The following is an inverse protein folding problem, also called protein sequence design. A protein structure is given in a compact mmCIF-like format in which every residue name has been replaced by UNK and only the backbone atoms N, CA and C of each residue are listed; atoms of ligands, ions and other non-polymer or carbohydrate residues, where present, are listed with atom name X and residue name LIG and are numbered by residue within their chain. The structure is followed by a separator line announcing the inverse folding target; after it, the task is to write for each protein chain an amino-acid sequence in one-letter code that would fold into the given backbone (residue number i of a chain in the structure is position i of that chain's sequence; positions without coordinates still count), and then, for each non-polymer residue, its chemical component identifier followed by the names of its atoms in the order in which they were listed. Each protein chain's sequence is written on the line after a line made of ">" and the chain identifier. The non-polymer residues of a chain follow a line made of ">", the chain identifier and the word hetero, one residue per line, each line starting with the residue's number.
data_IF_123960353461
#
_entry.id   IF_123960353461
#
_cell.length_a   1.000
_cell.length_b   1.000
_cell.length_c   1.000
_cell.angle_alpha   90.00
_cell.angle_beta   90.00
_cell.angle_gamma   90.00
#
_symmetry.space_group_name_H-M   'P 1'
#
loop_
_entity.id
_entity.type
_entity.pdbx_description
1 polymer ?
#
# COMPACT_ATOMS: atom_id res chain seq x y z
N UNK A 1 -17.96 0.03 -12.58
CA UNK A 1 -19.01 0.62 -11.88
C UNK A 1 -19.53 2.14 -12.19
N UNK A 2 -21.28 1.55 -12.58
CA UNK A 2 -21.95 3.20 -12.92
C UNK A 2 -22.72 3.52 -11.38
N UNK A 3 -22.34 4.77 -10.74
CA UNK A 3 -23.17 5.59 -9.65
C UNK A 3 -23.57 6.37 -10.04
N UNK A 4 -25.21 6.73 -9.56
CA UNK A 4 -26.05 7.91 -9.78
C UNK A 4 -26.50 8.39 -8.28
N UNK A 5 -25.79 9.28 -8.27
CA UNK A 5 -26.53 9.81 -6.79
C UNK A 5 -27.15 11.16 -6.92
N UNK A 6 -28.40 10.93 -6.12
CA UNK A 6 -28.99 11.89 -6.19
C UNK A 6 -29.46 12.44 -4.43
N UNK A 7 -28.68 13.72 -4.19
CA UNK A 7 -29.03 13.77 -2.34
C UNK A 7 -30.76 14.37 -2.69
N UNK A 8 -31.50 13.55 -1.64
CA UNK A 8 -32.77 13.80 -1.29
C UNK A 8 -33.34 15.19 -1.16
N UNK A 9 -32.53 15.62 -0.28
CA UNK A 9 -33.47 17.64 0.11
C UNK A 9 -33.48 18.19 -0.84
N UNK A 10 -34.53 18.35 -1.10
CA UNK A 10 -35.24 19.46 -2.50
C UNK A 10 -34.28 20.99 -1.85
N UNK A 11 -33.95 21.47 -1.45
CA UNK A 11 -33.20 22.66 -1.28
C UNK A 11 -31.57 22.85 -1.89
N UNK A 12 -31.28 21.47 -2.69
CA UNK A 12 -29.90 21.62 -3.46
C UNK A 12 -29.61 20.76 -4.36
N UNK A 13 -31.05 20.82 -5.78
CA UNK A 13 -30.78 19.65 -6.79
C UNK A 13 -29.77 19.70 -7.43
N UNK A 14 -28.56 19.40 -6.92
CA UNK A 14 -27.19 18.75 -7.24
C UNK A 14 -27.35 17.23 -7.12
N UNK A 15 -27.17 17.16 -8.73
CA UNK A 15 -26.95 15.60 -9.08
C UNK A 15 -25.66 15.45 -9.67
N UNK A 16 -25.28 14.34 -9.27
CA UNK A 16 -23.85 13.77 -10.04
C UNK A 16 -23.89 12.22 -10.64
N UNK A 17 -23.43 12.14 -12.04
CA UNK A 17 -23.35 11.04 -12.37
C UNK A 17 -21.25 10.49 -12.44
N UNK A 18 -21.52 9.76 -12.02
CA UNK A 18 -20.07 8.86 -11.88
C UNK A 18 -19.82 7.41 -12.80
N UNK A 19 -18.96 7.75 -13.13
CA UNK A 19 -18.65 6.37 -13.87
C UNK A 19 -16.83 5.74 -13.63
N UNK A 20 -16.55 5.12 -13.59
CA UNK A 20 -15.33 4.56 -13.14
C UNK A 20 -14.85 2.69 -13.10
N UNK A 21 -13.87 2.70 -13.46
CA UNK A 21 -12.57 1.39 -13.88
C UNK A 21 -12.12 1.40 -12.42
N UNK A 22 -12.43 0.38 -12.09
CA UNK A 22 -11.17 -0.14 -10.80
C UNK A 22 -10.98 -1.25 -11.49
N UNK A 23 -9.24 -1.67 -11.21
CA UNK A 23 -8.50 -3.00 -12.02
C UNK A 23 -7.32 -3.18 -10.33
N UNK A 24 -7.47 -4.43 -10.33
CA UNK A 24 -7.09 -4.98 -9.12
C UNK A 24 -6.06 -6.28 -9.71
N UNK A 25 -4.94 -6.17 -9.65
CA UNK A 25 -3.79 -6.94 -9.70
C UNK A 25 -3.38 -7.38 -8.50
N UNK A 26 -3.23 -8.41 -7.99
CA UNK A 26 -2.76 -9.63 -6.84
C UNK A 26 -2.21 -10.47 -6.81
N UNK A 27 -1.25 -11.04 -6.35
CA UNK A 27 -0.36 -12.47 -6.42
C UNK A 27 0.77 -12.33 -5.34
N UNK A 28 -0.22 -13.66 -4.51
CA UNK A 28 0.13 -14.05 -3.81
C UNK A 28 1.19 -15.65 -3.77
N UNK A 29 2.57 -15.79 -3.26
CA UNK A 29 2.83 -16.82 -3.19
C UNK A 29 3.93 -17.30 -2.23
N UNK A 30 3.47 -18.46 -1.24
CA UNK A 30 4.48 -18.04 -0.06
C UNK A 30 4.24 -19.71 0.47
N UNK A 31 5.30 -20.31 0.93
CA UNK A 31 5.07 -21.30 1.68
C UNK A 31 4.35 -21.11 2.78
N UNK A 32 3.51 -21.78 3.30
CA UNK A 32 2.50 -21.97 4.73
C UNK A 32 2.85 -22.66 5.60
N UNK A 33 3.33 -24.27 5.07
CA UNK A 33 3.17 -24.87 6.01
C UNK A 33 4.90 -25.68 5.01
N UNK A 34 6.08 -25.87 6.22
CA UNK A 34 7.19 -26.11 5.47
C UNK A 34 7.15 -27.85 5.63
N UNK A 35 7.42 -28.69 4.30
CA UNK A 35 7.40 -29.98 4.44
C UNK A 35 8.73 -30.54 4.75
N UNK A 36 9.10 -31.75 6.11
CA UNK A 36 10.07 -32.40 6.56
C UNK A 36 10.23 -33.59 6.94
N UNK A 37 11.13 -33.91 6.96
CA UNK A 37 11.23 -34.58 8.34
C UNK A 37 11.48 -34.45 9.52
N UNK A 38 10.30 -34.74 10.70
CA UNK A 38 10.92 -34.20 12.16
C UNK A 38 11.05 -35.15 13.08
N UNK A 39 12.65 -35.71 13.50
CA UNK A 39 13.01 -36.32 14.12
C UNK A 39 12.86 -35.73 15.69
N UNK A 40 12.76 -37.22 17.00
CA UNK A 40 12.83 -36.45 18.13
C UNK A 40 14.66 -36.39 18.67
N UNK A 41 14.71 -37.25 19.60
CA UNK A 41 16.25 -37.00 20.65
C UNK A 41 16.24 -38.09 20.29
N UNK A 42 16.07 -39.24 19.53
CA UNK A 42 16.33 -40.46 18.68
C UNK A 42 17.36 -40.28 17.29
N UNK A 43 17.23 -38.91 17.09
CA UNK A 43 17.76 -38.88 15.65
C UNK A 43 17.36 -39.42 14.59
N UNK A 44 17.69 -39.87 13.50
CA UNK A 44 17.63 -40.15 12.33
C UNK A 44 18.56 -40.57 11.30
N UNK A 45 18.03 -41.67 10.88
CA UNK A 45 18.90 -42.97 9.92
C UNK A 45 18.58 -42.98 8.67
N UNK A 46 19.07 -42.42 7.30
CA UNK A 46 17.93 -42.25 6.05
C UNK A 46 18.93 -42.73 5.34
N UNK A 47 18.88 -43.13 4.44
CA UNK A 47 19.56 -44.06 3.53
C UNK A 47 18.62 -44.11 1.96
N UNK A 48 19.31 -43.45 1.03
CA UNK A 48 18.56 -42.62 -0.37
C UNK A 48 19.06 -43.57 -1.31
N UNK A 49 18.66 -44.29 -1.92
CA UNK A 49 19.50 -45.01 -2.91
C UNK A 49 19.84 -44.33 -4.43
N UNK A 50 19.20 -42.97 -4.27
CA UNK A 50 19.44 -41.76 -5.78
C UNK A 50 19.61 -40.92 -4.92
N UNK A 51 19.22 -39.54 -5.43
CA UNK A 51 19.69 -38.18 -5.06
C UNK A 51 18.68 -37.96 -3.99
N UNK A 52 19.18 -36.77 -3.13
CA UNK A 52 17.75 -36.22 -2.29
C UNK A 52 17.94 -34.91 -2.57
N UNK A 53 16.96 -34.14 -2.88
CA UNK A 53 16.65 -32.89 -3.38
C UNK A 53 15.84 -32.52 -1.91
N UNK A 54 16.17 -31.41 -1.17
CA UNK A 54 15.38 -30.39 -0.26
C UNK A 54 14.78 -28.96 -1.06
N UNK A 55 13.80 -29.16 -1.53
CA UNK A 55 13.48 -27.57 -1.80
C UNK A 55 12.35 -26.96 -0.80
N UNK A 56 12.49 -25.96 -0.25
CA UNK A 56 12.23 -25.31 1.03
C UNK A 56 11.70 -26.36 2.35
N UNK A 57 12.40 -27.22 2.41
CA UNK A 57 12.10 -28.44 3.01
C UNK A 57 13.50 -28.61 4.20
N UNK A 58 12.62 -29.19 5.10
CA UNK A 58 13.66 -29.28 6.35
C UNK A 58 13.86 -31.38 7.04
N UNK A 59 15.02 -31.44 7.20
CA UNK A 59 15.18 -32.64 7.86
C UNK A 59 15.34 -31.89 9.17
N UNK A 60 14.86 -32.19 10.19
CA UNK A 60 15.10 -31.43 11.69
C UNK A 60 15.29 -32.31 12.71
N UNK A 61 15.95 -32.74 13.52
CA UNK A 61 15.89 -33.82 14.76
C UNK A 61 16.40 -32.51 15.80
N UNK A 62 15.81 -33.23 17.04
CA UNK A 62 16.22 -32.67 18.09
C UNK A 62 17.76 -33.37 19.07
N UNK A 63 17.88 -34.67 18.12
CA UNK A 63 19.49 -35.21 18.70
C UNK A 63 20.74 -34.94 18.62
N UNK A 64 21.93 -34.80 19.50
CA UNK A 64 23.41 -34.71 19.05
C UNK A 64 23.45 -35.23 17.65
N UNK A 65 24.65 -34.47 17.00
CA UNK A 65 24.96 -34.81 15.88
C UNK A 65 25.23 -36.49 15.40
N UNK A 66 26.10 -36.91 16.09
CA UNK A 66 26.43 -38.50 15.92
C UNK A 66 25.14 -39.76 15.78
N UNK A 67 23.71 -39.11 16.54
CA UNK A 67 22.68 -39.72 16.24
C UNK A 67 21.83 -39.62 14.63
N UNK A 68 22.24 -38.32 14.14
CA UNK A 68 22.08 -38.41 13.10
C UNK A 68 22.55 -38.88 11.28
N UNK A 69 21.99 -39.72 10.61
CA UNK A 69 22.67 -40.17 9.44
C UNK A 69 21.78 -40.16 8.38
N UNK A 70 22.52 -39.78 7.39
CA UNK A 70 22.00 -39.72 5.83
C UNK A 70 23.12 -40.10 4.96
N UNK A 71 22.39 -41.33 4.53
CA UNK A 71 23.34 -41.82 2.84
C UNK A 71 22.53 -41.32 2.04
N UNK A 72 23.53 -40.79 0.79
CA UNK A 72 22.44 -40.62 -0.81
C UNK A 72 23.39 -40.21 -1.95
N UNK A 73 23.09 -40.81 -3.00
CA UNK A 73 24.41 -40.22 -3.95
C UNK A 73 24.14 -39.03 -4.24
N UNK A 74 23.78 -38.15 -4.10
CA UNK A 74 23.46 -36.38 -4.24
C UNK A 74 22.78 -35.78 -3.56
N UNK A 75 23.35 -34.43 -3.03
CA UNK A 75 22.42 -33.46 -1.94
C UNK A 75 21.98 -32.41 -2.91
N UNK A 76 21.00 -32.22 -2.94
CA UNK A 76 20.76 -30.70 -3.28
C UNK A 76 19.84 -30.14 -2.73
N UNK A 77 19.78 -28.95 -2.20
CA UNK A 77 19.48 -28.24 -1.32
C UNK A 77 18.90 -26.81 -1.92
N UNK A 78 17.40 -26.44 -2.09
CA UNK A 78 17.62 -25.54 -2.70
C UNK A 78 16.22 -24.52 -1.96
N UNK A 79 16.51 -23.03 -1.65
CA UNK A 79 15.54 -21.92 -1.03
C UNK A 79 14.14 -21.47 -1.79
N UNK A 80 13.14 -21.70 -1.51
CA UNK A 80 11.43 -21.40 -1.99
C UNK A 80 11.63 -19.51 -1.58
N UNK A 81 11.97 -18.96 -2.68
CA UNK A 81 11.50 -17.34 -2.87
C UNK A 81 9.88 -17.40 -2.56
N UNK A 82 9.81 -16.46 -1.45
CA UNK A 82 7.93 -16.37 -1.02
C UNK A 82 8.07 -14.61 -1.41
N UNK A 83 6.74 -14.44 -2.74
CA UNK A 83 6.09 -13.29 -3.02
C UNK A 83 4.80 -12.98 -2.84
N UNK A 84 4.46 -11.85 -2.46
CA UNK A 84 3.40 -11.39 -2.28
C UNK A 84 3.74 -9.62 -3.00
N UNK A 85 2.40 -9.21 -3.77
CA UNK A 85 2.81 -8.10 -4.74
C UNK A 85 0.81 -8.06 -4.69
N UNK A 86 1.05 -6.47 -5.69
CA UNK A 86 -0.48 -5.97 -5.79
C UNK A 86 -0.55 -4.42 -6.42
N UNK A 87 -1.30 -4.33 -7.25
CA UNK A 87 -1.64 -3.29 -7.86
C UNK A 87 -2.84 -3.04 -7.63
N UNK A 88 -3.54 -1.79 -7.44
CA UNK A 88 -4.88 -1.17 -7.34
C UNK A 88 -4.85 0.11 -8.02
N UNK A 89 -5.96 -0.23 -8.94
CA UNK A 89 -5.98 1.15 -9.58
C UNK A 89 -7.55 1.65 -9.67
N UNK A 90 -8.15 2.85 -9.05
CA UNK A 90 -9.23 3.41 -10.10
C UNK A 90 -9.27 4.74 -10.16
N UNK A 91 -9.74 4.70 -11.77
CA UNK A 91 -9.73 5.94 -12.27
C UNK A 91 -11.38 5.82 -13.04
N UNK A 92 -11.76 7.34 -12.70
CA UNK A 92 -12.97 7.31 -13.31
C UNK A 92 -13.31 8.99 -13.60
N UNK A 93 -14.69 9.20 -14.24
CA UNK A 93 -14.99 10.52 -14.51
C UNK A 93 -16.48 10.78 -14.00
N UNK A 94 -16.44 11.75 -13.36
CA UNK A 94 -17.80 12.27 -12.64
C UNK A 94 -18.22 13.60 -13.74
N UNK A 95 -19.81 13.43 -13.84
CA UNK A 95 -20.64 14.68 -14.45
C UNK A 95 -21.38 15.57 -13.17
N UNK A 96 -21.46 16.35 -12.58
CA UNK A 96 -21.96 17.39 -11.63
C UNK A 96 -23.18 18.35 -12.82
N UNK A 97 -24.01 18.40 -11.83
CA UNK A 97 -25.55 18.99 -12.55
C UNK A 97 -26.03 19.80 -11.91
N UNK A 98 -26.94 20.99 -11.77
CA UNK A 98 -27.75 21.22 -11.12
C UNK A 98 -29.03 21.57 -11.76
N UNK A 99 -30.19 20.76 -11.05
CA UNK A 99 -31.25 20.58 -12.07
C UNK A 99 -32.09 21.61 -11.76
N UNK A 100 -31.77 23.27 -11.36
CA UNK A 100 -32.72 24.16 -11.74
C UNK A 100 -32.05 25.59 -12.31
N UNK A 101 -32.31 25.93 -13.31
CA UNK A 101 -31.53 27.26 -14.27
C UNK A 101 -32.06 28.42 -13.13
N UNK A 102 -33.37 28.20 -12.74
CA UNK A 102 -34.02 29.16 -12.44
C UNK A 102 -33.19 29.68 -10.71
N UNK A 103 -33.57 28.76 -10.27
CA UNK A 103 -33.03 28.59 -8.43
C UNK A 103 -31.13 29.64 -8.64
N UNK A 104 -30.34 28.63 -9.86
CA UNK A 104 -28.97 29.00 -10.05
C UNK A 104 -29.07 30.63 -10.19
N UNK A 105 -29.51 30.88 -11.11
CA UNK A 105 -29.77 32.83 -11.32
C UNK A 105 -30.42 33.99 -9.97
N UNK A 106 -31.47 32.96 -9.34
CA UNK A 106 -31.67 33.67 -8.08
C UNK A 106 -30.75 33.95 -7.78
N UNK A 107 -29.64 32.65 -6.82
CA UNK A 107 -28.55 32.74 -5.93
C UNK A 107 -27.70 33.44 -6.48
N UNK A 108 -27.09 33.62 -7.76
CA UNK A 108 -26.27 34.80 -8.43
C UNK A 108 -26.94 36.34 -7.85
N UNK A 109 -28.02 36.24 -8.20
CA UNK A 109 -28.90 37.75 -7.60
C UNK A 109 -28.25 37.75 -6.04
N UNK A 110 -28.33 37.03 -5.45
CA UNK A 110 -28.88 36.75 -4.22
C UNK A 110 -28.04 36.06 -3.20
N UNK A 111 -26.93 35.60 -3.47
CA UNK A 111 -26.25 34.69 -2.36
C UNK A 111 -25.13 34.17 -3.82
N UNK A 112 -24.12 35.55 -3.97
CA UNK A 112 -22.95 35.25 -4.64
C UNK A 112 -21.85 34.06 -4.59
N UNK A 113 -22.30 34.19 -3.11
CA UNK A 113 -20.45 32.72 -2.57
C UNK A 113 -21.56 31.72 -2.71
N UNK A 114 -23.12 31.40 -2.52
CA UNK A 114 -23.00 30.22 -2.86
C UNK A 114 -23.33 30.07 -4.39
N UNK A 115 -23.82 31.09 -5.19
CA UNK A 115 -23.55 30.56 -6.71
C UNK A 115 -22.54 30.11 -7.17
N UNK A 116 -21.11 30.95 -6.87
CA UNK A 116 -19.97 30.59 -7.28
C UNK A 116 -19.64 29.16 -6.70
N UNK A 117 -19.60 28.72 -5.90
CA UNK A 117 -19.98 27.46 -4.62
C UNK A 117 -20.31 26.29 -5.94
N UNK A 118 -21.43 26.53 -6.32
CA UNK A 118 -22.32 25.30 -7.06
C UNK A 118 -22.29 25.43 -8.78
N UNK A 119 -21.66 26.95 -9.31
CA UNK A 119 -21.37 27.04 -10.62
C UNK A 119 -19.99 26.32 -11.05
N UNK A 120 -18.90 26.31 -10.16
CA UNK A 120 -17.52 25.61 -9.67
C UNK A 120 -17.61 24.56 -9.85
N UNK A 121 -18.83 23.79 -9.33
CA UNK A 121 -18.92 22.45 -9.22
C UNK A 121 -19.93 21.87 -9.93
N UNK A 122 -20.02 22.54 -11.12
CA UNK A 122 -21.30 21.84 -12.47
C UNK A 122 -19.96 21.47 -13.51
N UNK A 123 -20.08 20.23 -13.71
CA UNK A 123 -19.30 19.77 -15.39
C UNK A 123 -18.36 18.50 -14.81
N UNK A 124 -17.72 18.51 -15.69
CA UNK A 124 -16.92 17.47 -15.85
C UNK A 124 -15.95 17.33 -14.44
N UNK A 125 -15.87 16.30 -13.79
CA UNK A 125 -15.10 16.38 -12.84
C UNK A 125 -14.10 14.95 -12.63
N UNK A 126 -13.15 14.91 -13.03
CA UNK A 126 -11.82 13.65 -13.03
C UNK A 126 -12.08 13.35 -11.29
N UNK A 127 -12.66 11.98 -11.46
CA UNK A 127 -12.54 11.21 -10.13
C UNK A 127 -11.05 10.61 -10.65
N UNK A 128 -10.27 10.93 -10.21
CA UNK A 128 -8.57 10.40 -10.18
C UNK A 128 -8.66 9.55 -9.03
N UNK A 129 -8.90 7.91 -9.29
CA UNK A 129 -9.00 7.01 -7.68
C UNK A 129 -7.52 7.36 -7.80
N UNK A 130 -6.76 7.25 -6.50
CA UNK A 130 -5.38 7.12 -6.09
C UNK A 130 -5.28 5.64 -6.23
N UNK A 131 -4.14 4.84 -7.30
CA UNK A 131 -3.48 4.03 -7.31
C UNK A 131 -2.96 3.54 -5.71
N UNK A 132 -2.73 2.34 -5.57
CA UNK A 132 -2.14 2.07 -4.19
C UNK A 132 -1.68 0.41 -5.23
N UNK A 133 -0.26 0.28 -4.07
CA UNK A 133 0.50 -0.74 -4.87
C UNK A 133 1.57 -1.14 -3.05
N UNK A 134 1.45 -2.80 -3.57
CA UNK A 134 2.74 -3.15 -2.45
C UNK A 134 3.33 -4.35 -2.67
N UNK A 135 4.68 -4.56 -2.29
CA UNK A 135 5.21 -5.64 -2.74
C UNK A 135 6.19 -6.02 -1.36
N UNK A 136 6.27 -7.49 -1.42
CA UNK A 136 6.67 -7.73 0.24
C UNK A 136 7.64 -9.30 -0.52
N UNK A 137 8.88 -9.97 0.10
CA UNK A 137 9.31 -11.18 -0.03
C UNK A 137 9.81 -11.46 0.87
N UNK A 138 10.39 -12.88 0.60
CA UNK A 138 11.01 -13.82 2.13
C UNK A 138 11.26 -14.82 1.45
N UNK A 139 12.00 -15.68 2.12
CA UNK A 139 13.00 -16.64 1.50
C UNK A 139 12.59 -17.87 2.28
N UNK A 140 11.45 -19.40 2.29
CA UNK A 140 11.66 -20.67 3.27
C UNK A 140 12.90 -20.93 2.90
N UNK A 141 13.66 -21.53 3.74
CA UNK A 141 15.09 -21.85 3.25
C UNK A 141 15.21 -23.50 3.79
N UNK A 142 15.58 -24.73 2.87
CA UNK A 142 16.21 -25.93 3.03
C UNK A 142 17.51 -25.79 4.31
N UNK A 143 16.82 -27.09 4.83
CA UNK A 143 18.19 -27.14 5.92
C UNK A 143 18.23 -28.72 6.24
N UNK A 144 18.98 -29.43 7.53
CA UNK A 144 19.30 -30.17 7.42
C UNK A 144 19.81 -30.22 9.08
N UNK A 145 19.05 -30.70 9.85
CA UNK A 145 20.29 -30.90 11.55
C UNK A 145 21.39 -31.19 11.45
N UNK A 146 22.61 -30.97 12.24
CA UNK A 146 23.95 -31.24 11.95
C UNK A 146 23.49 -32.64 12.27
N UNK A 147 24.64 -33.56 11.32
CA UNK A 147 24.78 -35.09 11.33
C UNK A 147 25.78 -35.47 10.63
N UNK A 148 26.29 -37.16 10.60
CA UNK A 148 26.69 -37.38 9.38
C UNK A 148 26.15 -37.48 8.25
N UNK A 149 26.69 -36.99 7.12
CA UNK A 149 26.20 -36.40 5.85
C UNK A 149 27.03 -37.32 4.83
N UNK A 150 26.69 -38.41 3.90
CA UNK A 150 27.24 -39.36 2.82
C UNK A 150 27.05 -38.74 1.82
N UNK A 151 27.61 -38.58 0.75
CA UNK A 151 27.10 -38.37 -0.29
C UNK A 151 27.94 -38.72 -1.67
N UNK A 152 27.46 -39.99 -1.96
CA UNK A 152 28.90 -40.49 -2.91
C UNK A 152 29.53 -41.48 -2.59
N UNK A 153 29.24 -42.20 -1.59
CA UNK A 153 30.19 -42.93 -0.50
C UNK A 153 31.12 -41.50 0.69
N UNK A 154 31.04 -40.27 0.34
CA UNK A 154 31.99 -39.68 0.77
C UNK A 154 31.61 -38.60 1.96
N UNK A 155 31.77 -38.69 3.41
CA UNK A 155 31.73 -38.06 4.52
C UNK A 155 31.73 -36.08 3.59
N UNK A 156 30.66 -35.64 3.81
CA UNK A 156 30.49 -34.07 3.25
C UNK A 156 30.63 -33.40 4.84
N UNK A 157 31.41 -31.73 4.89
CA UNK A 157 31.31 -31.23 5.69
C UNK A 157 30.21 -29.93 5.60
N UNK A 158 29.30 -30.62 6.88
CA UNK A 158 28.15 -30.30 7.37
C UNK A 158 28.16 -28.43 7.58
N UNK A 159 29.40 -28.11 7.59
CA UNK A 159 29.28 -26.21 7.41
C UNK A 159 29.26 -25.85 6.26
N UNK A 160 29.24 -26.40 5.26
CA UNK A 160 29.12 -25.85 3.89
C UNK A 160 27.31 -25.93 3.37
N UNK A 161 26.77 -25.85 4.59
CA UNK A 161 25.21 -26.42 4.16
C UNK A 161 25.10 -25.96 5.23
N UNK A 162 23.33 -25.61 4.83
CA UNK A 162 22.31 -25.02 5.68
C UNK A 162 22.10 -25.91 6.85
N UNK A 163 23.02 -25.60 8.48
CA UNK A 163 22.32 -27.05 9.61
C UNK A 163 21.39 -26.49 10.72
N UNK A 164 21.19 -24.85 10.17
CA UNK A 164 20.01 -24.25 11.26
C UNK A 164 18.50 -24.47 10.77
N UNK A 165 17.60 -25.47 11.94
CA UNK A 165 16.70 -25.62 11.41
C UNK A 165 15.23 -25.04 11.90
N UNK A 166 15.75 -24.04 12.85
CA UNK A 166 14.97 -23.40 13.30
C UNK A 166 14.95 -22.01 12.63
N UNK A 167 13.31 -21.68 12.44
CA UNK A 167 12.27 -20.49 11.94
C UNK A 167 13.23 -19.83 10.33
N UNK A 168 13.01 -21.37 9.69
CA UNK A 168 13.25 -20.78 7.84
C UNK A 168 12.32 -21.24 6.89
N UNK A 169 11.19 -21.23 7.51
CA UNK A 169 9.85 -20.85 6.45
C UNK A 169 9.76 -19.62 6.45
N UNK A 170 9.65 -18.26 6.94
CA UNK A 170 9.42 -17.25 6.67
C UNK A 170 8.32 -16.72 6.01
N UNK A 171 7.39 -17.68 6.18
CA UNK A 171 5.96 -16.97 5.63
C UNK A 171 5.38 -16.02 5.66
N UNK A 172 4.99 -14.98 4.08
CA UNK A 172 4.42 -13.96 3.94
C UNK A 172 3.18 -14.17 4.41
N UNK A 173 2.79 -13.01 5.29
CA UNK A 173 1.38 -12.60 4.84
C UNK A 173 0.69 -12.28 3.83
N UNK A 174 -1.17 -12.34 3.33
CA UNK A 174 -1.72 -11.43 2.53
C UNK A 174 -1.26 -10.34 2.69
N UNK A 175 -0.94 -9.00 1.83
CA UNK A 175 -0.48 -8.27 1.74
C UNK A 175 -1.67 -7.17 1.28
N UNK A 176 -2.52 -8.06 0.56
CA UNK A 176 -3.70 -7.06 -0.25
C UNK A 176 -5.16 -7.23 0.69
N UNK A 177 -5.24 -6.11 1.25
CA UNK A 177 -6.33 -5.87 1.73
C UNK A 177 -7.65 -5.00 1.36
N UNK A 178 -8.20 -6.02 0.47
CA UNK A 178 -9.11 -4.65 -0.60
C UNK A 178 -9.89 -3.71 0.20
N UNK A 179 -10.71 -4.15 1.21
CA UNK A 179 -11.61 -3.11 2.37
C UNK A 179 -10.48 -2.04 2.55
N UNK A 180 -9.27 -2.47 3.52
CA UNK A 180 -8.14 -1.32 3.95
C UNK A 180 -7.84 -0.50 2.72
N UNK A 181 -7.92 -0.88 1.82
CA UNK A 181 -7.34 0.17 0.40
C UNK A 181 -8.53 1.16 0.30
N UNK A 182 -10.26 0.74 0.05
CA UNK A 182 -10.71 1.24 -0.18
C UNK A 182 -10.75 1.95 1.18
N UNK A 183 -11.15 1.99 2.17
CA UNK A 183 -11.26 2.76 3.31
C UNK A 183 -9.62 3.95 3.12
N UNK A 184 -8.62 3.77 2.94
CA UNK A 184 -7.65 4.44 2.62
C UNK A 184 -7.95 5.36 1.56
N UNK A 185 -7.93 4.89 0.40
CA UNK A 185 -9.23 5.84 -0.45
C UNK A 185 -10.10 7.11 -0.41
N UNK A 186 -11.27 6.33 0.43
CA UNK A 186 -12.29 7.06 1.09
C UNK A 186 -11.31 8.07 2.47
N UNK A 187 -11.04 7.89 2.98
CA UNK A 187 -10.21 9.07 3.60
C UNK A 187 -9.44 9.67 3.14
N UNK A 188 -8.91 9.60 2.36
CA UNK A 188 -8.17 10.43 1.25
C UNK A 188 -9.12 11.48 -0.02
N UNK A 189 -10.06 10.82 -0.26
CA UNK A 189 -10.91 11.72 -0.74
C UNK A 189 -11.51 12.61 0.31
N UNK A 190 -11.87 11.97 1.32
CA UNK A 190 -12.49 13.17 2.35
C UNK A 190 -11.42 14.58 2.95
N UNK A 191 -10.51 13.81 2.68
CA UNK A 191 -9.54 14.57 3.19
C UNK A 191 -9.08 15.75 2.30
N UNK A 192 -9.37 15.00 0.49
CA UNK A 192 -8.49 16.27 -0.32
C UNK A 192 -10.22 16.98 -0.23
N UNK A 193 -10.63 16.67 -0.12
CA UNK A 193 -12.55 17.45 -0.42
C UNK A 193 -12.46 18.43 0.65
N UNK A 194 -12.27 18.55 1.76
CA UNK A 194 -11.87 19.40 2.91
C UNK A 194 -10.71 20.30 2.95
N UNK A 195 -9.82 19.82 2.23
CA UNK A 195 -8.63 20.67 2.46
C UNK A 195 -8.72 21.52 1.18
N UNK A 196 -9.31 20.91 -0.08
CA UNK A 196 -9.38 21.92 -1.16
C UNK A 196 -10.39 22.78 -1.26
N UNK A 197 -11.32 22.40 0.05
CA UNK A 197 -12.68 23.30 -0.10
C UNK A 197 -11.99 25.19 0.85
N UNK A 198 -11.11 24.61 2.02
CA UNK A 198 -10.28 25.33 2.58
C UNK A 198 -9.81 26.50 1.45
N UNK A 199 -8.53 25.46 0.78
CA UNK A 199 -7.76 26.46 0.34
C UNK A 199 -8.30 27.24 -0.95
N UNK A 200 -9.94 26.67 -1.50
CA UNK A 200 -10.64 27.74 -2.33
C UNK A 200 -10.93 28.81 -1.42
N UNK A 201 -11.23 28.93 -0.59
CA UNK A 201 -11.99 30.01 0.26
C UNK A 201 -10.45 30.70 0.50
N UNK A 202 -9.47 30.76 0.85
CA UNK A 202 -8.34 31.68 1.12
C UNK A 202 -8.03 32.41 -0.69
N UNK A 203 -8.52 33.56 -0.65
CA UNK A 203 -8.09 34.20 -2.09
C UNK A 203 -6.80 35.43 -1.86
N UNK A 204 -5.60 34.77 -1.87
CA UNK A 204 -4.45 35.93 -2.00
C UNK A 204 -4.46 36.62 -3.05
N UNK A 205 -4.26 37.78 -2.59
CA UNK A 205 -4.21 39.01 -3.12
C UNK A 205 -2.57 39.78 -3.70
N UNK A 206 -2.05 38.87 -3.21
CA UNK A 206 -0.44 38.99 -3.98
C UNK A 206 -0.23 38.15 -4.48
N UNK A 207 1.08 38.51 -5.31
CA UNK A 207 1.72 37.62 -6.30
C UNK A 207 2.68 36.46 -5.64
N UNK A 208 3.13 36.87 -4.42
CA UNK A 208 3.70 35.59 -3.81
C UNK A 208 2.77 34.74 -2.98
N UNK A 209 1.38 35.12 -2.13
CA UNK A 209 0.58 34.30 -1.86
C UNK A 209 -0.67 33.48 -3.25
N UNK A 210 -0.20 33.88 -4.50
CA UNK A 210 -0.98 33.20 -5.49
C UNK A 210 0.11 31.46 -5.84
N UNK A 211 1.19 32.31 -5.99
CA UNK A 211 2.54 30.98 -5.77
C UNK A 211 2.25 29.97 -4.10
N UNK A 212 2.34 30.86 -3.33
CA UNK A 212 1.68 29.59 -1.86
C UNK A 212 0.68 28.80 -2.38
N UNK A 213 -0.31 29.36 -2.55
CA UNK A 213 -1.60 28.79 -3.15
C UNK A 213 -1.21 27.57 -3.89
N UNK A 214 -0.76 27.78 -5.38
CA UNK A 214 -0.23 26.84 -5.97
C UNK A 214 0.62 25.44 -5.37
N UNK A 215 1.04 26.00 -4.53
CA UNK A 215 2.32 24.83 -3.80
C UNK A 215 1.32 24.04 -2.52
N UNK A 216 0.10 24.67 -1.89
CA UNK A 216 -0.70 23.95 -1.18
C UNK A 216 -1.45 22.94 -1.97
N UNK A 217 -1.57 23.37 -3.72
CA UNK A 217 -2.68 22.37 -3.89
C UNK A 217 -1.63 20.92 -4.31
N UNK A 218 -0.38 20.91 -4.62
CA UNK A 218 0.75 19.94 -4.43
C UNK A 218 0.99 19.34 -3.41
N UNK A 219 0.42 20.04 -2.05
CA UNK A 219 1.29 19.39 -0.71
C UNK A 219 -0.22 18.73 -0.45
N UNK A 220 -1.38 19.13 -0.95
CA UNK A 220 -2.83 18.56 -0.18
C UNK A 220 -2.66 17.13 -1.16
N UNK A 221 -2.83 17.26 -2.90
CA UNK A 221 -2.42 16.14 -3.48
C UNK A 221 -1.51 14.87 -3.45
N UNK A 222 -0.24 15.36 -2.69
CA UNK A 222 0.84 14.73 -1.94
C UNK A 222 0.07 13.92 -0.75
N UNK A 223 -0.70 14.54 0.28
CA UNK A 223 -0.82 14.28 1.12
C UNK A 223 -1.95 13.02 1.37
N UNK A 224 -2.83 13.40 0.17
CA UNK A 224 -4.10 12.72 -0.36
C UNK A 224 -3.43 11.47 -1.21
N UNK A 225 -2.28 11.57 -1.50
CA UNK A 225 -1.89 10.28 -2.33
C UNK A 225 -1.07 8.87 -1.48
N UNK A 226 -0.52 9.82 -0.35
CA UNK A 226 0.28 8.56 0.62
C UNK A 226 -1.15 8.35 1.20
N UNK A 227 -2.08 9.12 1.43
CA UNK A 227 -2.91 8.09 2.81
C UNK A 227 -3.51 7.23 2.17
N UNK A 228 -4.02 7.66 0.83
CA UNK A 228 -4.26 6.31 -0.03
C UNK A 228 -3.20 5.12 -0.84
N UNK A 229 -1.90 5.51 0.36
CA UNK A 229 -1.31 3.85 0.06
C UNK A 229 -0.02 4.05 -0.92
N UNK A 230 -0.03 5.29 -1.59
CA UNK A 230 1.09 5.54 -2.83
C UNK A 230 2.36 6.05 -1.83
N UNK A 231 3.44 5.76 -3.01
CA UNK A 231 4.68 5.97 -2.75
C UNK A 231 4.91 7.45 -2.78
N UNK A 232 5.81 8.09 -2.11
CA UNK A 232 6.46 9.52 -2.37
C UNK A 232 6.41 9.97 -3.88
N UNK A 233 6.14 11.17 -4.07
CA UNK A 233 5.99 12.04 -5.49
C UNK A 233 4.96 11.38 -6.55
N UNK A 234 3.52 10.55 -5.98
CA UNK A 234 2.70 10.28 -6.76
C UNK A 234 1.68 10.80 -6.98
N UNK A 235 1.78 12.05 -6.08
CA UNK A 235 0.81 13.54 -6.20
C UNK A 235 1.56 14.73 -6.47
N UNK A 236 2.98 14.70 -6.29
CA UNK A 236 3.78 15.87 -6.73
C UNK A 236 4.93 15.50 -7.59
N UNK A 237 4.91 15.97 -8.81
CA UNK A 237 6.29 15.58 -9.65
C UNK A 237 7.62 16.14 -8.56
N UNK A 238 8.18 14.50 -8.22
CA UNK A 238 9.04 14.54 -7.67
C UNK A 238 10.52 15.54 -7.14
N UNK A 239 10.05 16.92 -6.98
CA UNK A 239 10.73 17.95 -6.89
C UNK A 239 10.90 18.51 -5.11
N UNK A 240 10.37 18.18 -4.16
CA UNK A 240 10.44 18.46 -3.18
C UNK A 240 10.46 17.30 -1.99
N UNK A 241 11.90 17.27 -1.51
CA UNK A 241 12.80 16.17 -0.23
C UNK A 241 11.26 16.39 0.62
N UNK A 242 11.20 15.11 1.68
CA UNK A 242 10.67 15.29 3.29
C UNK A 242 10.47 16.49 3.89
N UNK A 243 11.95 16.62 3.57
CA UNK A 243 12.43 18.06 4.71
C UNK A 243 11.79 19.54 4.08
N UNK A 244 11.85 19.47 3.18
CA UNK A 244 11.00 20.70 2.09
C UNK A 244 9.50 20.94 2.20
N UNK A 245 9.18 20.05 2.31
CA UNK A 245 7.30 19.61 2.91
C UNK A 245 7.26 19.87 4.23
N UNK A 246 8.06 19.37 5.31
CA UNK A 246 8.19 20.26 6.10
C UNK A 246 8.42 21.31 6.87
N UNK A 247 9.31 22.19 6.11
CA UNK A 247 9.66 23.55 6.23
C UNK A 247 8.57 24.56 5.50
N UNK A 248 7.93 23.99 4.30
CA UNK A 248 6.71 24.74 4.27
C UNK A 248 5.48 24.31 4.61
N UNK A 249 5.32 23.49 5.26
CA UNK A 249 4.38 23.19 6.40
C UNK A 249 4.25 23.91 7.29
N UNK A 250 5.20 23.98 8.11
CA UNK A 250 5.88 24.66 9.06
C UNK A 250 5.43 26.44 9.08
N UNK A 251 5.55 26.54 7.75
CA UNK A 251 5.55 28.07 7.01
C UNK A 251 4.24 28.51 7.13
N UNK A 252 3.36 27.91 6.38
CA UNK A 252 1.83 27.47 6.06
C UNK A 252 1.01 27.70 7.56
N UNK A 253 1.54 27.11 8.48
CA UNK A 253 1.31 26.63 9.55
C UNK A 253 1.88 27.82 10.93
N UNK A 254 2.31 29.03 10.51
CA UNK A 254 2.90 30.07 11.34
C UNK A 254 1.76 31.31 11.08
N UNK A 255 0.86 31.06 10.09
CA UNK A 255 -0.19 32.13 9.63
C UNK A 255 -1.49 31.62 9.66
N UNK A 256 -1.96 30.33 9.96
CA UNK A 256 -2.86 30.12 10.49
C UNK A 256 -2.76 28.41 11.68
N UNK A 257 -2.93 28.62 12.78
CA UNK A 257 -3.31 27.83 14.03
C UNK A 257 -3.97 26.35 13.19
N UNK A 258 -4.75 26.65 12.87
CA UNK A 258 -6.33 25.55 12.84
C UNK A 258 -5.96 24.89 11.37
N UNK A 259 -5.30 25.13 10.21
CA UNK A 259 -4.33 24.44 9.04
C UNK A 259 -2.37 24.05 9.63
N UNK A 260 -2.43 24.61 10.57
CA UNK A 260 -1.10 24.16 11.14
C UNK A 260 -1.46 22.64 12.01
N UNK A 261 -2.42 22.79 12.87
CA UNK A 261 -3.41 21.78 13.68
C UNK A 261 -3.76 20.11 12.98
N UNK A 262 -4.43 21.21 11.24
CA UNK A 262 -4.63 19.78 10.57
C UNK A 262 -3.60 18.91 9.67
N UNK A 263 -2.72 19.97 9.48
CA UNK A 263 -1.27 19.24 8.82
C UNK A 263 -0.41 18.79 9.52
N UNK A 264 -0.30 19.30 10.97
CA UNK A 264 0.55 18.66 11.73
C UNK A 264 -0.25 17.00 11.99
N UNK A 265 -1.44 17.23 12.36
CA UNK A 265 -2.30 16.00 12.50
C UNK A 265 -2.36 14.77 11.31
N UNK A 266 -2.10 15.02 10.35
CA UNK A 266 -2.32 14.36 9.08
C UNK A 266 -0.71 13.86 8.60
N UNK A 267 0.27 14.50 8.57
CA UNK A 267 1.53 13.90 9.25
C UNK A 267 2.21 13.51 10.07
N UNK A 268 1.80 13.48 11.52
CA UNK A 268 1.93 12.68 12.47
C UNK A 268 1.30 11.61 12.23
N UNK A 269 0.02 11.42 11.49
CA UNK A 269 -0.52 10.00 11.15
C UNK A 269 -0.35 9.20 10.45
N UNK A 270 0.90 9.62 9.42
CA UNK A 270 1.45 9.21 8.24
C UNK A 270 2.92 8.44 8.43
N UNK A 271 3.72 8.80 9.78
CA UNK A 271 4.48 8.29 10.08
C UNK A 271 4.51 6.83 10.84
#
# INVERSE_FOLDING_TARGET
>A
MFSVSSKPNFKDPTSSINASVERIDSKWKSVTHQVGIYAGEDGYDIHVGNGTTLEGAVINSAAPKAKNTLTTKSLEMKDIQNEAEYTYSNNGIGYNYYGSKKKLEEMKANDKKGYDKIYNSIGLVPNLGVGSKGKASSTTQSAISDGILTVDGKEIDTKTINTNTENILHQLDKIFDKKKIEERQELARLFSKNAFEQLHNWQPTTKDGKIAKSIEHGIIGEVAARMAGNTLGSGFKATMTNEMLIEKIKKIADNDPVLAQWLSATVGGVV
#
